data_IF_115501932110
#
_entry.id   IF_115501932110
#
_cell.length_a   1.000
_cell.length_b   1.000
_cell.length_c   1.000
_cell.angle_alpha   90.00
_cell.angle_beta   90.00
_cell.angle_gamma   90.00
#
_symmetry.space_group_name_H-M   'P 1'
#
loop_
_entity.id
_entity.type
_entity.pdbx_description
1 polymer ?
#
# COMPACT_ATOMS: atom_id res chain seq x y z
N UNK A 1 -28.33 38.63 46.37
CA UNK A 1 -28.43 37.90 44.73
C UNK A 1 -27.77 39.28 43.55
N UNK A 2 -26.92 39.71 44.59
CA UNK A 2 -25.99 41.03 43.44
C UNK A 2 -24.47 40.37 43.89
N UNK A 3 -23.90 39.45 44.54
CA UNK A 3 -22.93 38.94 44.17
C UNK A 3 -22.53 37.74 44.00
N UNK A 4 -23.58 36.59 43.72
CA UNK A 4 -23.30 35.27 42.66
C UNK A 4 -23.32 35.98 41.16
N UNK A 5 -24.19 37.31 40.27
CA UNK A 5 -23.78 37.37 39.43
C UNK A 5 -22.51 37.81 38.74
N UNK A 6 -21.71 38.61 39.41
CA UNK A 6 -20.51 39.18 39.94
C UNK A 6 -19.57 38.10 39.40
N UNK A 7 -19.67 37.21 40.26
CA UNK A 7 -18.54 36.08 40.42
C UNK A 7 -18.40 35.02 39.30
N UNK A 8 -19.78 34.59 38.56
CA UNK A 8 -20.07 33.56 37.37
C UNK A 8 -19.13 34.88 36.08
N UNK A 9 -19.80 36.12 36.34
CA UNK A 9 -19.05 37.22 34.70
C UNK A 9 -17.83 36.64 34.80
N UNK A 10 -16.96 36.95 35.76
CA UNK A 10 -15.37 36.91 36.08
C UNK A 10 -14.87 35.31 35.91
N UNK A 11 -15.83 34.75 36.35
CA UNK A 11 -15.38 32.64 35.91
C UNK A 11 -15.25 33.14 34.10
N UNK A 12 -16.06 33.32 33.54
CA UNK A 12 -16.94 33.40 32.19
C UNK A 12 -15.79 34.11 31.21
N UNK A 13 -15.46 35.39 32.04
CA UNK A 13 -14.26 36.59 31.50
C UNK A 13 -12.92 35.55 31.89
N UNK A 14 -12.56 34.67 32.69
CA UNK A 14 -11.12 34.68 32.91
C UNK A 14 -11.16 32.96 31.88
N UNK A 15 -12.50 32.28 31.39
CA UNK A 15 -12.03 30.91 30.37
C UNK A 15 -12.04 31.83 29.31
N UNK A 16 -12.94 32.73 28.54
CA UNK A 16 -12.91 33.40 27.45
C UNK A 16 -11.60 33.62 27.09
N UNK A 17 -10.87 34.54 28.31
CA UNK A 17 -9.16 34.57 28.41
C UNK A 17 -7.94 34.07 27.84
N UNK A 18 -8.60 32.92 28.28
CA UNK A 18 -7.60 31.64 28.57
C UNK A 18 -8.20 30.90 26.64
N UNK A 19 -9.46 30.97 26.88
CA UNK A 19 -9.46 30.41 25.00
C UNK A 19 -9.16 31.76 24.02
N UNK A 20 -9.09 33.24 24.47
CA UNK A 20 -8.10 33.59 23.51
C UNK A 20 -6.86 34.26 23.43
N UNK A 21 -6.14 33.68 24.50
CA UNK A 21 -4.73 33.47 24.37
C UNK A 21 -4.34 32.35 24.14
N UNK A 22 -5.21 31.24 23.57
CA UNK A 22 -4.79 29.85 22.83
C UNK A 22 -5.17 30.05 21.22
N UNK A 23 -5.68 31.05 21.13
CA UNK A 23 -6.27 31.62 19.90
C UNK A 23 -5.82 33.14 19.08
N UNK A 24 -5.14 33.70 20.14
CA UNK A 24 -4.53 34.66 19.51
C UNK A 24 -2.65 35.06 20.67
N UNK A 25 -1.85 33.84 20.18
CA UNK A 25 -0.48 34.06 20.34
C UNK A 25 0.01 34.08 19.13
N UNK A 26 -0.01 34.98 18.47
CA UNK A 26 1.43 35.76 17.78
C UNK A 26 2.27 36.06 18.61
N UNK A 27 2.91 34.85 18.64
CA UNK A 27 4.30 34.75 19.42
C UNK A 27 5.20 35.05 18.49
N UNK A 28 5.61 36.44 18.67
CA UNK A 28 6.94 36.97 18.51
C UNK A 28 7.68 36.55 19.85
N UNK A 29 7.81 35.21 19.61
CA UNK A 29 8.70 34.12 20.63
C UNK A 29 9.73 33.55 19.79
N UNK A 30 10.63 34.56 19.47
CA UNK A 30 12.04 34.09 18.49
C UNK A 30 12.31 32.88 19.27
N UNK A 31 12.38 32.39 19.93
CA UNK A 31 12.40 30.86 20.70
C UNK A 31 11.94 29.90 19.29
N UNK A 32 12.77 29.58 18.12
CA UNK A 32 12.23 28.42 17.30
C UNK A 32 12.33 26.92 17.80
N UNK A 33 10.83 26.89 18.12
CA UNK A 33 10.21 25.36 18.41
C UNK A 33 11.50 24.63 17.77
N UNK A 34 12.40 24.01 18.73
CA UNK A 34 13.30 22.70 17.83
C UNK A 34 12.19 22.46 16.34
N UNK A 35 12.90 22.76 15.34
CA UNK A 35 12.00 22.06 13.88
C UNK A 35 12.22 20.67 14.35
N UNK A 36 10.81 19.94 14.43
CA UNK A 36 10.72 18.46 15.06
C UNK A 36 11.25 17.82 13.54
N UNK A 37 12.50 17.47 13.61
CA UNK A 37 13.15 16.66 12.83
C UNK A 37 12.39 15.51 12.59
N UNK A 38 11.77 15.20 11.55
CA UNK A 38 11.04 14.15 11.20
C UNK A 38 11.73 13.06 11.60
N UNK A 39 11.28 11.99 12.59
CA UNK A 39 11.80 10.69 13.17
C UNK A 39 11.96 10.28 11.63
N UNK A 40 13.60 9.75 11.79
CA UNK A 40 13.95 8.70 10.86
C UNK A 40 13.16 7.37 10.42
N UNK A 41 12.62 6.79 9.20
CA UNK A 41 12.31 5.41 8.89
C UNK A 41 13.02 4.69 8.09
N UNK A 42 13.67 3.57 9.34
CA UNK A 42 14.30 2.50 9.37
C UNK A 42 13.12 1.08 8.58
N UNK A 43 14.37 0.56 7.98
CA UNK A 43 14.14 -0.79 7.23
C UNK A 43 13.16 -1.56 8.09
N UNK A 44 13.03 -1.58 9.78
CA UNK A 44 12.44 -2.34 10.17
C UNK A 44 10.62 -1.70 10.38
N UNK A 45 10.66 -0.42 10.38
CA UNK A 45 9.40 0.32 9.63
C UNK A 45 8.94 -0.09 8.69
N UNK A 46 10.07 -0.27 8.10
CA UNK A 46 9.55 -0.75 6.29
C UNK A 46 9.02 -2.33 6.25
N UNK A 47 9.48 -3.16 6.88
CA UNK A 47 8.94 -4.32 6.93
C UNK A 47 7.44 -4.29 7.07
N UNK A 48 6.87 -3.04 7.80
CA UNK A 48 5.18 -3.64 7.87
C UNK A 48 4.64 -2.48 7.21
N UNK A 49 5.08 -2.21 5.95
CA UNK A 49 4.36 -1.36 5.01
C UNK A 49 4.47 -2.25 3.08
N UNK A 50 3.59 -1.75 2.81
CA UNK A 50 3.87 -2.27 1.32
C UNK A 50 3.34 -1.25 0.36
N UNK A 51 3.95 -1.14 -0.81
CA UNK A 51 3.56 -0.21 -1.60
C UNK A 51 2.89 -0.71 -2.54
N UNK A 52 1.62 -0.45 -3.17
CA UNK A 52 0.70 -0.91 -4.02
C UNK A 52 0.79 0.08 -5.32
N UNK A 53 1.58 -0.57 -6.44
CA UNK A 53 0.91 0.54 -7.43
C UNK A 53 0.42 -0.01 -8.51
N UNK A 54 -0.58 0.46 -9.16
CA UNK A 54 -1.29 0.45 -10.61
C UNK A 54 -0.25 0.96 -11.74
N UNK A 55 0.21 0.20 -12.63
CA UNK A 55 1.00 0.66 -13.67
C UNK A 55 -0.07 0.54 -15.33
N UNK A 56 0.26 0.87 -16.20
CA UNK A 56 -0.90 1.04 -17.29
C UNK A 56 0.73 0.68 -18.71
N UNK A 57 0.17 0.09 -19.23
CA UNK A 57 1.03 0.03 -20.57
C UNK A 57 1.45 1.25 -21.42
N UNK A 58 2.73 1.83 -21.80
CA UNK A 58 2.75 2.97 -22.64
C UNK A 58 1.65 2.71 -23.68
N UNK A 59 1.47 3.76 -24.67
CA UNK A 59 0.69 3.65 -25.47
C UNK A 59 1.41 2.85 -26.56
N UNK A 60 2.51 3.04 -27.11
CA UNK A 60 3.48 2.15 -28.07
C UNK A 60 3.55 0.37 -28.27
N UNK A 61 3.10 0.32 -26.10
CA UNK A 61 3.44 -1.24 -26.01
C UNK A 61 1.89 -1.61 -25.57
N UNK A 62 0.78 -1.28 -26.10
CA UNK A 62 -0.74 -1.53 -25.56
C UNK A 62 -0.82 -2.52 -26.64
N UNK A 63 -0.55 -2.84 -28.07
CA UNK A 63 -1.01 -3.75 -28.67
C UNK A 63 -0.54 -5.20 -28.06
N UNK A 64 0.80 -5.28 -27.61
CA UNK A 64 1.46 -6.77 -26.89
C UNK A 64 0.90 -6.64 -25.14
N UNK A 65 0.79 -5.92 -24.74
CA UNK A 65 0.79 -5.76 -23.36
C UNK A 65 -0.93 -5.74 -22.75
N UNK A 66 -2.37 -4.80 -24.15
CA UNK A 66 -3.00 -4.61 -23.51
C UNK A 66 -3.26 -3.09 -22.86
N UNK A 67 -4.56 -2.71 -22.56
CA UNK A 67 -4.72 -1.42 -21.86
C UNK A 67 -5.22 -1.56 -20.80
N UNK A 68 -5.04 -2.89 -19.60
CA UNK A 68 -5.89 -3.00 -18.80
C UNK A 68 -4.39 -2.78 -17.88
N UNK A 69 -5.11 -2.55 -16.35
CA UNK A 69 -3.95 -2.28 -15.38
C UNK A 69 -3.45 -3.33 -14.72
N UNK A 70 -1.56 -2.84 -14.55
CA UNK A 70 -1.46 -3.75 -13.73
C UNK A 70 -1.04 -3.65 -12.13
N UNK A 71 -1.48 -4.48 -11.45
CA UNK A 71 -1.05 -4.39 -9.81
C UNK A 71 0.59 -5.35 -9.57
N UNK A 72 1.75 -4.40 -9.13
CA UNK A 72 2.52 -4.38 -8.66
C UNK A 72 2.22 -4.13 -7.10
N UNK A 73 3.24 -4.77 -6.09
CA UNK A 73 2.92 -4.94 -4.60
C UNK A 73 4.43 -4.92 -4.46
N UNK A 74 4.93 -3.42 -3.53
CA UNK A 74 6.49 -3.85 -2.93
C UNK A 74 6.44 -3.71 -1.85
N UNK A 75 7.76 -4.51 -1.17
CA UNK A 75 7.64 -4.77 0.45
C UNK A 75 9.20 -4.77 0.97
N UNK A 76 9.67 -4.51 1.64
CA UNK A 76 10.67 -4.91 2.33
C UNK A 76 10.82 -6.47 3.25
N UNK A 77 11.92 -6.98 2.80
CA UNK A 77 11.67 -8.18 3.09
C UNK A 77 12.86 -9.17 3.42
N UNK A 78 13.78 -10.15 3.95
CA UNK A 78 14.82 -11.10 3.56
C UNK A 78 14.27 -11.77 2.53
N UNK A 79 15.74 -12.05 1.46
CA UNK A 79 14.68 -13.11 0.49
C UNK A 79 15.94 -14.30 0.42
N UNK A 80 15.79 -15.53 0.65
CA UNK A 80 16.64 -16.94 0.35
C UNK A 80 17.41 -16.96 1.61
N UNK A 81 16.85 -16.90 3.23
CA UNK A 81 17.54 -16.37 4.67
C UNK A 81 19.21 -16.02 4.27
N UNK A 82 19.45 -15.42 3.32
CA UNK A 82 20.95 -14.27 2.93
C UNK A 82 20.79 -13.49 3.93
N UNK A 83 20.23 -13.06 5.45
CA UNK A 83 20.72 -12.21 5.71
C UNK A 83 20.55 -10.73 5.52
N UNK A 84 20.13 -11.06 4.22
CA UNK A 84 20.38 -9.34 3.03
C UNK A 84 18.25 -9.32 3.61
N UNK A 85 18.43 -7.59 3.42
CA UNK A 85 17.36 -7.30 3.52
C UNK A 85 16.91 -6.74 1.45
N UNK A 86 16.01 -6.78 0.74
CA UNK A 86 15.47 -6.13 -0.31
C UNK A 86 14.25 -5.55 0.20
N UNK A 87 14.34 -4.85 -1.23
CA UNK A 87 12.51 -4.27 -1.71
C UNK A 87 12.73 -5.66 -2.73
N UNK A 88 11.63 -6.11 -2.68
CA UNK A 88 10.85 -7.39 -3.30
C UNK A 88 9.51 -6.88 -3.83
N UNK A 89 9.76 -6.45 -5.39
CA UNK A 89 8.54 -6.31 -5.86
C UNK A 89 7.66 -7.55 -6.56
N UNK A 90 6.65 -7.71 -5.91
CA UNK A 90 5.90 -8.64 -6.92
C UNK A 90 4.68 -8.05 -7.69
N UNK A 91 4.64 -8.50 -9.00
CA UNK A 91 3.79 -8.41 -9.90
C UNK A 91 3.39 -9.84 -10.38
N UNK A 92 2.37 -9.70 -11.33
CA UNK A 92 1.88 -10.74 -12.46
C UNK A 92 2.77 -11.22 -12.79
N UNK A 93 3.69 -10.73 -13.71
CA UNK A 93 4.79 -11.56 -14.51
C UNK A 93 6.30 -11.81 -14.02
N UNK A 94 6.62 -11.19 -12.95
CA UNK A 94 7.80 -11.28 -12.51
C UNK A 94 7.64 -10.45 -10.83
N UNK A 95 8.24 -11.51 -9.90
CA UNK A 95 9.03 -10.60 -8.81
C UNK A 95 10.54 -10.28 -9.00
N UNK A 96 10.76 -8.76 -8.73
CA UNK A 96 12.08 -8.41 -9.25
C UNK A 96 12.13 -7.39 -7.69
N UNK A 97 14.10 -7.87 -7.63
CA UNK A 97 14.63 -7.78 -6.07
C UNK A 97 15.74 -6.83 -6.44
N UNK A 98 15.56 -5.71 -5.65
CA UNK A 98 16.19 -4.54 -4.96
C UNK A 98 16.85 -4.88 -3.81
N UNK A 99 18.95 -4.85 -3.64
CA UNK A 99 19.32 -5.20 -2.73
C UNK A 99 19.48 -3.83 -1.89
N UNK A 100 18.91 -3.75 -0.80
CA UNK A 100 18.97 -2.42 0.12
C UNK A 100 20.12 -2.33 0.58
N UNK A 101 21.45 -3.32 0.53
CA UNK A 101 22.86 -3.30 1.26
C UNK A 101 23.13 -2.56 0.25
N UNK A 102 23.18 -2.23 -0.55
CA UNK A 102 23.29 -1.51 -1.62
C UNK A 102 24.06 -0.23 -1.33
N UNK A 103 24.95 1.30 -1.43
CA UNK A 103 25.12 2.63 -1.50
C UNK A 103 23.67 3.31 -2.10
N UNK A 104 23.04 3.71 -1.21
CA UNK A 104 22.23 4.81 -1.35
C UNK A 104 20.76 4.33 -1.75
N UNK A 105 20.32 2.73 -1.38
CA UNK A 105 19.08 2.54 -1.70
C UNK A 105 17.98 2.50 -0.28
N UNK A 106 18.73 3.07 1.27
CA UNK A 106 17.88 3.85 2.12
C UNK A 106 18.72 5.27 2.21
N UNK A 107 17.89 6.38 2.21
CA UNK A 107 18.69 7.78 2.62
C UNK A 107 17.71 8.12 3.35
N UNK A 108 18.52 9.07 4.40
CA UNK A 108 17.29 9.89 5.01
C UNK A 108 18.17 11.28 5.32
N UNK A 109 17.02 12.07 5.15
CA UNK A 109 17.86 13.41 5.08
C UNK A 109 17.03 14.60 6.21
N UNK A 110 18.18 14.40 7.31
CA UNK A 110 17.55 15.31 8.74
C UNK A 110 16.98 16.57 7.95
N UNK A 111 17.31 17.39 7.45
CA UNK A 111 17.08 18.98 6.99
C UNK A 111 15.58 18.67 6.50
N UNK A 112 14.82 17.66 5.88
CA UNK A 112 13.44 17.21 5.27
C UNK A 112 12.54 16.86 5.93
N UNK A 113 13.48 15.44 6.73
CA UNK A 113 12.84 14.78 7.41
C UNK A 113 11.91 13.40 6.25
N UNK A 114 12.81 13.54 5.11
CA UNK A 114 12.24 12.55 4.31
C UNK A 114 13.26 11.15 3.86
N UNK A 115 12.71 9.84 4.25
CA UNK A 115 13.69 9.13 3.92
C UNK A 115 12.84 8.32 2.53
N UNK A 116 14.41 8.41 1.68
CA UNK A 116 14.04 7.52 -0.01
C UNK A 116 14.36 6.48 0.27
N UNK A 117 13.17 5.67 -0.33
CA UNK A 117 13.35 4.00 -0.41
C UNK A 117 13.75 3.53 -2.75
N UNK A 118 14.69 3.13 -2.54
CA UNK A 118 15.08 3.10 -3.78
C UNK A 118 14.20 1.39 -3.79
N UNK A 119 13.80 0.97 -5.20
CA UNK A 119 13.26 -0.31 -5.70
C UNK A 119 14.00 -0.38 -7.78
N UNK A 120 13.35 -1.59 -7.69
CA UNK A 120 13.61 -1.76 -9.48
C UNK A 120 13.05 -0.76 -10.50
N UNK A 121 11.85 -0.92 -9.29
CA UNK A 121 10.79 0.37 -10.22
C UNK A 121 11.01 1.91 -10.14
N UNK A 122 12.06 2.14 -8.87
CA UNK A 122 11.82 3.71 -8.79
C UNK A 122 11.93 4.16 -7.71
N UNK A 123 12.09 5.24 -6.99
CA UNK A 123 12.23 5.82 -5.93
C UNK A 123 11.45 6.40 -5.53
N UNK A 124 10.79 6.18 -3.86
CA UNK A 124 9.80 6.78 -3.27
C UNK A 124 10.36 7.21 -1.72
N UNK A 125 9.63 8.44 -2.05
CA UNK A 125 9.98 9.82 -0.96
C UNK A 125 8.76 9.61 0.08
N UNK A 126 9.36 9.28 1.13
CA UNK A 126 8.60 8.59 2.53
C UNK A 126 8.84 9.85 3.49
N UNK A 127 8.03 10.12 4.55
CA UNK A 127 8.53 10.67 5.51
C UNK A 127 6.77 10.87 6.47
N UNK A 128 6.85 11.30 7.50
CA UNK A 128 5.84 11.00 8.56
C UNK A 128 4.36 12.41 8.80
N UNK A 129 3.82 11.66 8.55
CA UNK A 129 2.49 12.81 8.77
C UNK A 129 2.16 13.22 10.23
N UNK A 130 1.43 14.39 10.68
CA UNK A 130 1.07 14.84 11.76
C UNK A 130 0.67 13.75 12.95
N UNK A 131 0.55 12.91 12.44
CA UNK A 131 -0.09 11.05 13.03
C UNK A 131 0.91 10.31 13.34
N UNK A 132 2.29 10.58 12.74
CA UNK A 132 3.11 10.52 12.64
C UNK A 132 3.34 8.39 11.68
N UNK A 133 2.22 8.84 10.92
CA UNK A 133 2.16 7.21 10.23
C UNK A 133 3.10 7.76 8.77
N UNK A 134 3.79 6.85 8.50
CA UNK A 134 4.47 6.64 7.15
C UNK A 134 3.62 7.33 6.14
N UNK A 135 4.07 7.82 4.94
CA UNK A 135 3.17 8.69 4.05
C UNK A 135 4.04 8.25 2.99
N UNK A 136 3.86 7.85 1.33
CA UNK A 136 4.66 8.57 0.56
C UNK A 136 4.02 9.90 0.10
N UNK A 137 5.69 10.84 0.17
CA UNK A 137 5.12 11.73 -0.41
C UNK A 137 5.65 12.58 -1.87
N UNK A 138 5.89 11.59 -2.66
CA UNK A 138 6.79 11.54 -4.06
C UNK A 138 7.35 10.43 -4.49
N UNK A 139 6.76 9.88 -5.61
CA UNK A 139 7.31 9.56 -6.31
C UNK A 139 7.93 9.26 -7.15
N UNK A 140 9.02 8.58 -7.97
CA UNK A 140 9.41 8.37 -9.21
C UNK A 140 10.13 7.52 -9.79
N UNK A 141 9.59 7.09 -11.28
CA UNK A 141 9.45 5.64 -11.42
C UNK A 141 10.78 6.06 -12.95
N UNK A 142 11.32 4.87 -13.21
CA UNK A 142 12.56 4.42 -13.68
C UNK A 142 12.04 3.90 -15.22
N UNK A 143 10.63 5.54 -15.92
CA UNK A 143 10.22 4.54 -17.04
C UNK A 143 10.64 5.08 -18.02
N UNK A 144 11.41 6.29 -18.38
CA UNK A 144 12.64 6.55 -19.26
C UNK A 144 13.75 5.64 -19.43
N UNK A 145 14.20 4.91 -18.63
CA UNK A 145 14.91 4.08 -18.67
C UNK A 145 15.20 2.71 -19.41
N UNK A 146 15.62 2.76 -20.60
CA UNK A 146 15.48 1.62 -21.41
C UNK A 146 16.55 0.70 -21.07
N UNK A 147 17.30 1.17 -20.34
CA UNK A 147 18.28 -0.09 -19.58
C UNK A 147 16.95 -1.04 -18.34
N UNK A 148 16.12 -0.69 -18.25
CA UNK A 148 15.31 -1.23 -17.25
C UNK A 148 13.92 -1.47 -18.06
N UNK A 149 13.58 -2.60 -18.61
CA UNK A 149 12.74 -3.07 -18.87
C UNK A 149 11.51 -3.34 -17.98
N UNK A 150 11.68 -3.41 -17.13
CA UNK A 150 10.72 -3.65 -16.33
C UNK A 150 9.75 -2.53 -15.82
N UNK A 151 10.30 -1.03 -15.96
CA UNK A 151 9.71 0.67 -15.81
C UNK A 151 9.25 0.63 -17.35
N UNK A 152 10.08 0.44 -18.13
CA UNK A 152 10.17 1.06 -19.58
C UNK A 152 8.90 1.20 -20.68
N UNK A 153 8.32 -0.01 -20.16
CA UNK A 153 6.92 0.04 -20.72
C UNK A 153 5.69 0.11 -20.27
N UNK A 154 6.08 0.89 -19.02
CA UNK A 154 4.30 1.16 -18.48
C UNK A 154 4.80 2.71 -17.78
N UNK A 155 3.74 3.15 -17.32
CA UNK A 155 3.82 4.25 -16.60
C UNK A 155 2.91 3.76 -15.24
N UNK A 156 3.31 4.74 -14.41
CA UNK A 156 2.84 4.78 -13.07
C UNK A 156 1.08 5.24 -13.47
N UNK A 157 -0.03 5.33 -12.65
CA UNK A 157 -1.31 5.77 -12.47
C UNK A 157 -1.52 6.20 -11.20
N UNK A 158 -1.43 5.59 -9.95
CA UNK A 158 -2.07 5.02 -8.68
C UNK A 158 -0.51 4.63 -7.77
N UNK A 159 -0.20 5.08 -6.79
CA UNK A 159 1.13 4.66 -5.95
C UNK A 159 -0.26 4.68 -4.65
N UNK A 160 -0.27 3.81 -3.79
CA UNK A 160 -0.48 3.89 -2.23
C UNK A 160 0.39 2.71 -1.62
N UNK A 161 0.87 3.73 0.20
CA UNK A 161 1.64 2.89 1.05
C UNK A 161 0.53 2.39 1.89
N UNK A 162 0.89 1.01 2.22
CA UNK A 162 -0.56 0.30 2.85
C UNK A 162 0.49 -0.21 4.09
N UNK A 163 -0.37 0.18 5.24
CA UNK A 163 0.21 -0.07 6.50
C UNK A 163 -0.21 -2.02 6.91
N UNK A 164 1.03 -3.03 7.22
CA UNK A 164 0.29 -4.65 7.00
C UNK A 164 0.80 -5.27 8.32
N UNK A 165 0.35 -4.41 9.33
CA UNK A 165 0.62 -4.88 10.36
C UNK A 165 -0.40 -5.87 10.79
N UNK A 166 -0.51 -7.07 9.86
CA UNK A 166 -1.38 -7.84 10.36
C UNK A 166 -1.17 -8.86 9.89
N UNK A 167 -1.17 -10.25 10.44
CA UNK A 167 -1.39 -11.83 9.76
C UNK A 167 -2.97 -11.19 8.89
N UNK A 168 -3.06 -11.46 7.97
CA UNK A 168 -3.98 -12.36 7.00
C UNK A 168 -3.22 -13.04 5.91
N UNK A 169 -3.82 -14.54 6.02
CA UNK A 169 -4.69 -15.18 6.44
C UNK A 169 -4.46 -16.37 6.86
N UNK A 170 -5.36 -17.17 7.53
CA UNK A 170 -5.76 -18.73 7.41
C UNK A 170 -7.19 -18.57 6.87
N UNK A 171 -7.67 -19.45 5.94
CA UNK A 171 -9.20 -19.63 5.90
C UNK A 171 -9.94 -17.79 6.00
N UNK A 172 -9.91 -17.67 4.31
CA UNK A 172 -10.89 -16.36 4.29
C UNK A 172 -11.63 -16.37 3.05
N UNK A 173 -12.32 -15.30 3.10
CA UNK A 173 -13.44 -15.54 1.60
C UNK A 173 -13.76 -14.07 1.44
N UNK A 174 -13.86 -13.53 0.30
CA UNK A 174 -13.44 -12.47 -0.22
C UNK A 174 -14.94 -12.39 -1.68
N UNK A 175 -15.46 -11.24 -1.33
CA UNK A 175 -16.54 -11.18 -2.45
C UNK A 175 -16.37 -10.06 -3.46
N UNK A 176 -16.71 -10.23 -4.67
CA UNK A 176 -16.15 -8.99 -5.81
C UNK A 176 -17.27 -8.33 -5.47
N UNK A 177 -17.01 -6.90 -5.93
CA UNK A 177 -17.73 -5.42 -5.67
C UNK A 177 -17.83 -5.04 -7.05
N UNK A 178 -18.87 -4.28 -7.22
CA UNK A 178 -18.93 -3.35 -8.07
C UNK A 178 -19.21 -3.69 -10.16
N UNK A 179 -18.73 -4.94 -10.00
CA UNK A 179 -18.97 -5.29 -11.75
C UNK A 179 -18.60 -6.96 -11.75
N UNK A 180 -18.08 -7.60 -10.77
CA UNK A 180 -18.96 -9.00 -11.08
C UNK A 180 -19.35 -9.60 -9.68
N UNK A 181 -20.35 -10.93 -9.45
CA UNK A 181 -20.74 -11.69 -8.71
C UNK A 181 -19.78 -12.97 -8.86
N UNK A 182 -19.04 -12.75 -7.85
CA UNK A 182 -17.58 -13.98 -7.41
C UNK A 182 -17.34 -13.81 -6.19
N UNK A 183 -16.55 -14.95 -5.53
CA UNK A 183 -16.44 -15.50 -4.44
C UNK A 183 -14.87 -15.93 -4.93
N UNK A 184 -14.17 -15.50 -3.94
CA UNK A 184 -13.03 -16.08 -3.40
C UNK A 184 -12.71 -16.30 -2.52
N UNK A 185 -12.32 -17.90 -2.19
CA UNK A 185 -11.77 -18.80 -1.00
C UNK A 185 -10.62 -18.95 -1.08
N UNK A 186 -9.72 -19.17 0.13
CA UNK A 186 -8.79 -19.22 0.60
C UNK A 186 -8.16 -20.23 1.84
N UNK A 187 -7.59 -21.05 1.55
CA UNK A 187 -7.12 -21.63 2.65
C UNK A 187 -5.64 -22.18 2.88
N UNK A 188 -4.91 -22.60 3.98
CA UNK A 188 -3.54 -22.65 3.86
C UNK A 188 -3.17 -23.53 2.59
N UNK A 189 -2.46 -22.42 1.57
CA UNK A 189 -2.15 -22.90 0.26
C UNK A 189 -2.32 -23.28 -0.49
N UNK A 190 -4.08 -23.36 -0.51
CA UNK A 190 -5.00 -23.03 -1.69
C UNK A 190 -6.01 -22.21 -2.08
N UNK A 191 -6.73 -22.12 -2.84
CA UNK A 191 -7.76 -21.24 -3.28
C UNK A 191 -8.80 -21.76 -4.36
N UNK A 192 -9.71 -21.13 -4.32
CA UNK A 192 -11.10 -20.74 -5.58
C UNK A 192 -11.74 -20.09 -5.87
N UNK A 193 -12.04 -19.69 -7.12
CA UNK A 193 -13.16 -18.70 -7.41
C UNK A 193 -14.06 -19.52 -7.98
N UNK A 194 -15.37 -18.67 -7.52
CA UNK A 194 -16.35 -19.43 -8.00
C UNK A 194 -17.76 -18.11 -8.14
N UNK A 195 -18.34 -18.16 -9.36
CA UNK A 195 -19.06 -16.79 -9.67
C UNK A 195 -20.16 -16.69 -8.73
N UNK A 196 -21.27 -17.64 -8.65
CA UNK A 196 -22.43 -17.76 -8.00
C UNK A 196 -22.52 -18.41 -6.47
N UNK A 197 -21.70 -18.53 -5.54
CA UNK A 197 -21.75 -19.47 -4.44
C UNK A 197 -19.87 -19.27 -3.96
N UNK A 198 -19.91 -19.09 -2.62
CA UNK A 198 -18.84 -19.28 -1.87
C UNK A 198 -18.42 -20.50 -1.86
N UNK A 199 -17.10 -20.89 -2.30
CA UNK A 199 -16.39 -22.16 -2.74
C UNK A 199 -16.28 -22.67 -0.83
N UNK A 200 -16.56 -24.31 -0.97
CA UNK A 200 -16.32 -25.07 0.22
C UNK A 200 -15.12 -25.57 0.07
N UNK A 201 -14.85 -25.95 1.15
CA UNK A 201 -13.58 -26.21 1.98
C UNK A 201 -13.09 -27.55 0.58
N UNK A 202 -13.62 -28.67 0.42
CA UNK A 202 -13.38 -29.71 -0.37
C UNK A 202 -13.25 -29.20 -2.02
N UNK A 203 -13.56 -27.74 -2.09
CA UNK A 203 -13.34 -27.31 -3.39
C UNK A 203 -12.08 -26.83 -3.48
N UNK A 204 -11.51 -26.59 -2.75
CA UNK A 204 -10.19 -25.39 -2.72
C UNK A 204 -9.10 -26.08 -3.10
N UNK A 205 -8.80 -26.12 -4.62
CA UNK A 205 -7.76 -27.27 -5.11
C UNK A 205 -6.57 -26.49 -6.00
N UNK A 206 -6.82 -25.51 -6.01
CA UNK A 206 -5.80 -24.35 -6.91
C UNK A 206 -4.95 -23.68 -6.14
N UNK A 207 -3.75 -23.99 -6.00
CA UNK A 207 -2.65 -23.56 -5.44
C UNK A 207 -2.18 -22.33 -5.44
N UNK A 208 -1.51 -21.59 -4.75
CA UNK A 208 -1.01 -20.18 -4.52
C UNK A 208 0.53 -20.28 -3.72
N UNK A 209 1.70 -19.24 -4.35
CA UNK A 209 2.31 -18.90 -3.12
C UNK A 209 2.25 -17.42 -2.45
N UNK A 210 2.31 -17.72 -1.32
CA UNK A 210 2.38 -16.47 0.34
C UNK A 210 4.07 -15.85 -0.19
N UNK A 211 4.14 -14.80 -1.37
CA UNK A 211 5.33 -14.15 -1.39
C UNK A 211 5.79 -13.58 0.11
N UNK A 212 4.90 -12.55 1.04
CA UNK A 212 4.29 -11.70 1.67
C UNK A 212 3.18 -11.80 2.28
N UNK A 213 3.13 -11.53 3.55
CA UNK A 213 2.00 -11.69 4.32
C UNK A 213 1.15 -11.40 3.70
N UNK A 214 0.47 -10.11 2.94
CA UNK A 214 -0.54 -9.66 2.10
C UNK A 214 -0.44 -9.77 0.42
N UNK A 215 0.01 -10.53 -0.04
CA UNK A 215 0.95 -10.62 -1.27
C UNK A 215 0.75 -12.03 -1.66
N UNK A 216 0.25 -12.52 -3.08
CA UNK A 216 0.37 -14.06 -3.19
C UNK A 216 0.10 -13.62 -4.50
N UNK A 217 0.79 -14.54 -5.20
CA UNK A 217 0.14 -15.48 -6.71
C UNK A 217 -0.07 -16.89 -7.03
N UNK A 218 -1.09 -17.03 -7.71
CA UNK A 218 -1.78 -17.97 -7.89
C UNK A 218 -2.48 -18.52 -9.57
N UNK A 219 -2.16 -19.94 -9.64
CA UNK A 219 -2.90 -20.06 -11.31
C UNK A 219 -3.67 -20.36 -10.64
N UNK A 220 -4.96 -20.46 -11.78
CA UNK A 220 -6.33 -21.10 -11.87
C UNK A 220 -6.01 -22.55 -12.42
N UNK A 221 -6.75 -23.25 -11.65
CA UNK A 221 -7.18 -24.59 -12.45
C UNK A 221 -8.14 -24.77 -13.49
N UNK A 222 -8.30 -24.19 -13.83
CA UNK A 222 -9.23 -24.26 -14.95
C UNK A 222 -9.36 -24.34 -16.43
N UNK A 223 -9.98 -24.00 -16.80
CA UNK A 223 -9.62 -24.40 -18.46
C UNK A 223 -8.60 -23.50 -18.85
N UNK A 224 -9.07 -21.93 -18.99
CA UNK A 224 -7.90 -20.46 -19.19
C UNK A 224 -6.64 -20.61 -18.10
N UNK A 225 -7.08 -20.86 -16.89
CA UNK A 225 -5.48 -21.42 -16.20
C UNK A 225 -4.84 -19.39 -16.09
N UNK A 226 -5.74 -18.88 -15.53
CA UNK A 226 -5.17 -16.97 -15.65
C UNK A 226 -4.35 -17.29 -14.47
N UNK A 227 -3.32 -16.33 -14.60
CA UNK A 227 -2.24 -16.11 -13.42
C UNK A 227 -2.40 -14.60 -12.50
N UNK A 228 -3.15 -14.99 -11.63
CA UNK A 228 -3.48 -14.49 -10.92
C UNK A 228 -2.35 -13.65 -9.47
N UNK A 229 -2.81 -12.33 -9.74
CA UNK A 229 -1.95 -11.39 -8.24
C UNK A 229 -2.96 -11.15 -7.76
N UNK A 230 -2.81 -11.29 -5.93
CA UNK A 230 -4.23 -11.02 -5.08
C UNK A 230 -2.76 -10.44 -4.09
N UNK A 231 -3.81 -8.88 -3.73
CA UNK A 231 -2.95 -8.23 -2.42
C UNK A 231 -4.05 -7.67 -1.86
N UNK A 232 -4.23 -7.87 -0.42
CA UNK A 232 -4.81 -7.96 0.95
C UNK A 232 -4.24 -6.49 1.05
N UNK A 233 -5.31 -5.42 1.09
CA UNK A 233 -5.39 -4.15 2.02
C UNK A 233 -6.26 -4.35 2.85
N UNK A 234 -5.40 -4.20 4.38
CA UNK A 234 -6.18 -4.37 5.69
C UNK A 234 -6.90 -2.93 5.70
N UNK A 235 -8.57 -3.21 6.49
CA UNK A 235 -9.00 -2.28 7.39
C UNK A 235 -8.83 -0.86 7.54
N UNK A 236 -9.35 -0.04 7.05
CA UNK A 236 -9.08 1.45 7.54
C UNK A 236 -8.13 1.91 6.11
N UNK A 237 -6.86 1.13 5.89
CA UNK A 237 -6.10 1.73 4.70
C UNK A 237 -6.95 2.64 3.85
N UNK A 238 -8.25 1.40 2.80
CA UNK A 238 -8.61 1.51 1.60
C UNK A 238 -8.41 1.20 0.48
N UNK A 239 -8.65 1.18 -1.08
CA UNK A 239 -8.19 1.27 -2.19
C UNK A 239 -8.46 2.59 -2.72
N UNK A 240 -7.77 3.28 -3.27
CA UNK A 240 -8.33 4.59 -4.10
C UNK A 240 -9.41 5.72 -3.69
N UNK A 241 -9.26 5.34 -1.81
CA UNK A 241 -9.95 5.80 -1.01
C UNK A 241 -12.01 5.36 -1.10
N UNK A 242 -11.81 4.62 -1.49
CA UNK A 242 -13.67 4.57 -2.12
C UNK A 242 -14.19 3.54 -0.83
N UNK A 243 -13.27 2.35 -0.97
CA UNK A 243 -13.31 1.16 0.40
C UNK A 243 -12.46 0.81 1.98
N UNK A 244 -12.55 2.13 2.58
CA UNK A 244 -12.46 2.23 3.57
C UNK A 244 -13.14 1.69 4.59
N UNK A 245 -12.90 1.37 5.74
CA UNK A 245 -13.56 0.28 6.84
C UNK A 245 -13.98 -1.28 6.10
N UNK A 246 -13.06 -1.77 5.53
CA UNK A 246 -13.38 -3.14 5.05
C UNK A 246 -11.81 -3.56 4.44
N UNK A 247 -11.63 -4.74 5.07
CA UNK A 247 -10.72 -5.14 4.65
C UNK A 247 -10.95 -5.80 2.98
N UNK A 248 -9.74 -5.11 1.66
CA UNK A 248 -9.39 -5.42 0.81
C UNK A 248 -9.00 -6.41 -0.01
N UNK A 249 -9.49 -7.29 -0.79
CA UNK A 249 -8.63 -8.02 -2.19
C UNK A 249 -8.65 -7.11 -3.39
N UNK A 250 -7.53 -7.09 -3.51
CA UNK A 250 -7.18 -6.49 -4.73
C UNK A 250 -6.82 -7.65 -5.79
N UNK A 251 -7.57 -7.90 -6.94
CA UNK A 251 -6.84 -8.73 -7.78
C UNK A 251 -6.96 -8.56 -9.00
N UNK A 252 -5.71 -8.86 -9.89
CA UNK A 252 -5.18 -8.73 -11.27
C UNK A 252 -5.29 -10.07 -11.83
N UNK A 253 -5.60 -10.54 -12.72
CA UNK A 253 -5.87 -11.99 -13.61
C UNK A 253 -5.15 -11.86 -14.95
N UNK A 254 -4.52 -12.47 -15.15
CA UNK A 254 -4.44 -12.67 -17.21
C UNK A 254 -3.38 -13.94 -17.52
N UNK A 255 -3.34 -13.78 -18.73
CA UNK A 255 -2.87 -14.82 -19.85
C UNK A 255 -1.60 -14.13 -20.32
N UNK A 256 -0.14 -15.11 -20.34
CA UNK A 256 0.87 -14.70 -20.66
C UNK A 256 1.47 -12.99 -20.68
N UNK A 257 1.17 -12.10 -21.49
CA UNK A 257 1.58 -10.78 -21.35
C UNK A 257 0.31 -10.02 -21.24
N UNK A 258 -1.26 -10.33 -21.21
CA UNK A 258 -2.58 -9.64 -21.05
C UNK A 258 -2.73 -10.10 -19.56
N UNK A 259 -3.03 -8.65 -19.31
CA UNK A 259 -4.03 -8.25 -18.24
C UNK A 259 -5.56 -8.18 -18.30
N UNK A 260 -6.44 -8.34 -17.47
CA UNK A 260 -7.58 -7.88 -17.28
C UNK A 260 -7.98 -7.16 -16.13
N UNK A 261 -8.99 -7.11 -15.84
CA UNK A 261 -9.51 -5.66 -15.52
C UNK A 261 -8.67 -6.27 -13.74
N UNK A 262 -8.97 -5.13 -12.75
CA UNK A 262 -8.06 -5.30 -11.13
C UNK A 262 -9.42 -5.09 -11.05
N UNK A 263 -9.91 -6.44 -10.14
CA UNK A 263 -11.26 -7.06 -9.65
C UNK A 263 -10.87 -6.37 -7.71
N UNK A 264 -12.08 -5.27 -7.33
CA UNK A 264 -11.66 -5.21 -6.15
C UNK A 264 -12.79 -6.40 -5.23
N UNK A 265 -12.26 -6.69 -4.59
CA UNK A 265 -13.20 -7.84 -3.25
C UNK A 265 -13.24 -7.49 -2.21
N UNK A 266 -14.23 -7.33 -1.23
CA UNK A 266 -14.66 -7.18 0.18
C UNK A 266 -14.73 -8.26 1.01
N UNK A 267 -13.89 -8.35 1.64
CA UNK A 267 -13.89 -9.52 2.90
C UNK A 267 -15.15 -9.85 3.12
N UNK A 268 -15.57 -10.86 3.30
CA UNK A 268 -16.94 -11.73 4.05
C UNK A 268 -16.77 -11.70 5.74
#
# INVERSE_FOLDING_TARGET
MKNLTKLTNLTFALIAFTLLFSACSSSDDDTLQPEKVAKEITRDDLMNYMIVDEFLAKPEYQNQLGTKPYLIASYVAEYNNDGKLYTISEGWFASVLYNLEQDEALTYDANTGITKLKTKWGYYELTRDANEQIVVKGNFHFEDDPNNPNTYWFTSSYTQLVKVDGKVYDNSTYKAVENLTGFYRFSIDFWRYKQDAVPIEGELTWPYYLNHRNVWTGQDGGTEQLYNVFIAIPKGNGWKGNHKDKDILLVNTGKTMTTGDVVVCEKM
#
